data_IF_584699965817
#
_entry.id   IF_584699965817
#
_cell.length_a   1.000
_cell.length_b   1.000
_cell.length_c   1.000
_cell.angle_alpha   90.00
_cell.angle_beta   90.00
_cell.angle_gamma   90.00
#
_symmetry.space_group_name_H-M   'P 1'
#
loop_
_entity.id
_entity.type
_entity.pdbx_description
1 polymer ?
#
# COMPACT_ATOMS: atom_id res chain seq x y z
N UNK A 1 22.09 -56.43 33.29
CA UNK A 1 21.50 -55.17 32.81
C UNK A 1 22.16 -54.61 31.46
N UNK A 2 22.02 -54.94 30.59
CA UNK A 2 20.74 -54.78 29.51
C UNK A 2 20.35 -53.10 29.79
N UNK A 3 20.65 -52.79 28.28
CA UNK A 3 20.76 -52.76 27.06
C UNK A 3 21.49 -51.69 25.66
N UNK A 4 21.60 -52.14 25.04
CA UNK A 4 21.63 -51.60 23.53
C UNK A 4 20.68 -50.51 23.04
N UNK A 5 21.11 -49.56 22.46
CA UNK A 5 21.14 -49.39 20.51
C UNK A 5 21.47 -48.22 20.12
N UNK A 6 22.24 -48.02 18.89
CA UNK A 6 22.14 -47.91 18.03
C UNK A 6 21.03 -46.95 17.74
N UNK A 7 21.64 -45.40 17.95
CA UNK A 7 20.84 -43.90 16.92
C UNK A 7 21.01 -44.36 15.43
N UNK A 8 20.51 -44.73 14.29
CA UNK A 8 20.43 -45.09 13.03
C UNK A 8 19.85 -43.12 12.49
N UNK A 9 21.01 -42.40 11.32
CA UNK A 9 20.33 -41.84 10.52
C UNK A 9 18.61 -42.02 9.82
N UNK A 10 18.24 -41.46 10.39
CA UNK A 10 17.41 -41.52 9.15
C UNK A 10 16.78 -40.15 8.45
N UNK A 11 17.13 -39.85 7.50
CA UNK A 11 16.58 -38.65 6.36
C UNK A 11 15.17 -39.59 6.10
N UNK A 12 13.78 -38.64 6.56
CA UNK A 12 12.44 -38.58 6.09
C UNK A 12 11.79 -37.48 6.07
N UNK A 13 11.69 -36.89 4.86
CA UNK A 13 10.03 -35.93 4.23
C UNK A 13 9.89 -35.39 5.62
N UNK A 14 9.46 -33.96 4.95
CA UNK A 14 9.08 -33.20 4.28
C UNK A 14 7.63 -33.18 4.86
N UNK A 15 7.59 -32.94 6.38
CA UNK A 15 6.22 -32.74 7.19
C UNK A 15 6.55 -31.31 8.11
N UNK A 16 6.13 -30.07 7.36
CA UNK A 16 6.08 -28.98 7.92
C UNK A 16 4.64 -28.62 7.63
N UNK A 17 3.77 -29.11 8.70
CA UNK A 17 2.31 -28.99 8.64
C UNK A 17 2.41 -27.88 9.92
N UNK A 18 1.95 -27.06 9.65
CA UNK A 18 1.63 -25.81 10.39
C UNK A 18 0.48 -26.19 10.85
N UNK A 19 0.25 -26.42 12.50
CA UNK A 19 -1.36 -26.48 12.71
C UNK A 19 -2.17 -25.01 12.98
N UNK A 20 -2.81 -24.82 12.01
CA UNK A 20 -3.62 -23.84 12.42
C UNK A 20 -4.74 -23.90 11.27
N UNK A 21 -5.31 -25.21 11.04
CA UNK A 21 -6.62 -24.78 10.28
C UNK A 21 -7.81 -26.31 11.44
N UNK A 22 -8.50 -25.79 12.01
CA UNK A 22 -9.49 -26.60 12.57
C UNK A 22 -11.02 -27.27 11.88
N UNK A 23 -10.98 -26.74 10.73
CA UNK A 23 -11.96 -27.07 9.68
C UNK A 23 -12.04 -27.61 8.23
N UNK A 24 -10.90 -28.62 8.40
CA UNK A 24 -10.57 -29.32 7.08
C UNK A 24 -10.69 -31.03 7.02
N UNK A 25 -11.98 -31.51 6.79
CA UNK A 25 -12.30 -32.71 6.76
C UNK A 25 -11.99 -32.98 5.38
N UNK A 26 -11.00 -32.98 4.85
CA UNK A 26 -10.95 -33.09 3.65
C UNK A 26 -10.72 -35.07 3.62
N UNK A 27 -11.64 -35.57 3.62
CA UNK A 27 -12.31 -36.77 3.17
C UNK A 27 -11.37 -36.85 1.83
N UNK A 28 -10.55 -38.09 1.65
CA UNK A 28 -9.79 -38.34 0.64
C UNK A 28 -11.05 -39.03 -0.97
N UNK A 29 -11.07 -37.59 -1.53
CA UNK A 29 -11.72 -37.71 -2.29
C UNK A 29 -10.76 -37.53 -4.01
N UNK A 30 -10.38 -38.70 -4.28
CA UNK A 30 -9.19 -38.13 -5.39
C UNK A 30 -9.88 -37.89 -6.69
N UNK A 31 -9.28 -36.36 -6.95
CA UNK A 31 -9.99 -35.49 -7.66
C UNK A 31 -9.68 -35.91 -9.39
N UNK A 32 -10.31 -36.41 -10.34
CA UNK A 32 -10.14 -36.63 -11.54
C UNK A 32 -10.63 -35.84 -12.02
N UNK A 33 -10.23 -34.59 -12.90
CA UNK A 33 -10.48 -33.72 -13.70
C UNK A 33 -10.93 -34.03 -15.08
N UNK A 34 -11.44 -35.30 -15.11
CA UNK A 34 -11.68 -35.78 -16.52
C UNK A 34 -13.37 -36.66 -16.51
N UNK A 35 -13.93 -36.80 -15.12
CA UNK A 35 -15.24 -37.17 -15.74
C UNK A 35 -16.68 -36.37 -15.89
N UNK A 36 -16.88 -36.39 -17.02
CA UNK A 36 -17.79 -35.71 -17.70
C UNK A 36 -18.93 -36.88 -18.03
N UNK A 37 -19.04 -37.09 -16.28
CA UNK A 37 -20.72 -37.72 -16.40
C UNK A 37 -21.25 -38.29 -15.04
N UNK A 38 -21.95 -36.71 -14.54
CA UNK A 38 -22.81 -36.78 -13.88
C UNK A 38 -23.53 -35.61 -14.12
N UNK A 39 -24.69 -35.65 -14.57
CA UNK A 39 -25.95 -35.00 -14.85
C UNK A 39 -26.99 -34.69 -13.38
N UNK A 40 -26.77 -33.82 -12.68
CA UNK A 40 -27.44 -34.07 -11.48
C UNK A 40 -27.13 -32.95 -10.34
N UNK A 41 -26.41 -32.08 -10.61
CA UNK A 41 -26.07 -31.25 -9.32
C UNK A 41 -26.52 -29.29 -10.55
N UNK A 42 -27.74 -28.97 -10.00
CA UNK A 42 -27.91 -27.55 -10.55
C UNK A 42 -26.81 -26.43 -10.65
N UNK A 43 -27.07 -25.45 -11.81
CA UNK A 43 -25.99 -24.66 -11.91
C UNK A 43 -26.08 -23.54 -10.61
N UNK A 44 -24.60 -23.68 -10.40
CA UNK A 44 -24.12 -23.36 -9.02
C UNK A 44 -23.98 -21.87 -9.53
N UNK A 45 -24.99 -20.84 -9.60
CA UNK A 45 -24.91 -19.80 -10.30
C UNK A 45 -24.00 -19.04 -9.54
N UNK A 46 -22.46 -18.63 -10.29
CA UNK A 46 -21.63 -17.42 -9.70
C UNK A 46 -22.48 -16.46 -10.30
N UNK A 47 -22.50 -15.57 -9.47
CA UNK A 47 -23.47 -14.09 -9.15
C UNK A 47 -22.48 -13.61 -10.88
N UNK A 48 -23.26 -12.51 -11.59
CA UNK A 48 -22.71 -11.94 -13.06
C UNK A 48 -21.35 -11.21 -12.44
N UNK A 49 -20.40 -11.48 -13.17
CA UNK A 49 -18.92 -10.79 -12.29
C UNK A 49 -19.28 -8.77 -12.61
N UNK A 50 -20.24 -8.55 -13.00
CA UNK A 50 -20.38 -7.05 -12.79
C UNK A 50 -20.89 -6.82 -11.70
N UNK A 51 -21.41 -7.92 -10.47
CA UNK A 51 -21.88 -7.29 -8.95
C UNK A 51 -20.95 -7.35 -7.86
N UNK A 52 -19.57 -7.97 -8.35
CA UNK A 52 -18.33 -7.82 -7.44
C UNK A 52 -17.95 -6.42 -7.49
N UNK A 53 -17.88 -5.44 -8.16
CA UNK A 53 -17.26 -3.85 -8.53
C UNK A 53 -18.49 -3.40 -7.87
N UNK A 54 -18.66 -3.49 -6.16
CA UNK A 54 -19.18 -2.77 -5.34
C UNK A 54 -18.36 -1.69 -5.02
N UNK A 55 -17.85 -0.83 -5.37
CA UNK A 55 -17.63 0.33 -5.27
C UNK A 55 -16.73 0.26 -3.55
N UNK A 56 -15.53 -0.54 -4.11
CA UNK A 56 -14.33 -0.65 -2.63
C UNK A 56 -14.20 1.08 -2.92
N UNK A 57 -14.67 1.75 -1.78
CA UNK A 57 -13.75 2.61 -1.74
C UNK A 57 -12.02 2.50 -1.21
N UNK A 58 -11.79 2.63 -2.06
CA UNK A 58 -10.50 2.13 -2.18
C UNK A 58 -9.74 3.02 -0.18
N UNK A 59 -9.05 2.43 0.17
CA UNK A 59 -8.20 3.13 0.92
C UNK A 59 -7.42 4.63 0.55
N UNK A 60 -7.59 5.49 1.13
CA UNK A 60 -6.66 6.42 0.94
C UNK A 60 -5.08 5.96 0.84
N UNK A 61 -4.49 5.97 -0.53
CA UNK A 61 -3.37 5.17 -0.40
C UNK A 61 -1.74 6.40 0.05
N UNK A 62 -2.72 7.71 -0.11
CA UNK A 62 -0.83 8.72 -0.28
C UNK A 62 -0.64 9.38 1.50
N UNK A 63 -0.90 8.61 2.05
CA UNK A 63 -0.80 8.78 3.60
C UNK A 63 0.76 9.60 4.17
N UNK A 64 1.54 9.43 3.37
CA UNK A 64 2.94 9.40 4.04
C UNK A 64 3.04 10.83 3.21
N UNK A 65 2.11 11.72 2.26
CA UNK A 65 1.78 13.39 1.53
C UNK A 65 0.73 13.89 2.66
N UNK A 66 -0.02 12.96 2.83
CA UNK A 66 -1.20 13.76 3.91
C UNK A 66 -0.76 14.08 5.41
N UNK A 67 0.08 12.83 5.84
CA UNK A 67 0.88 13.39 6.82
C UNK A 67 1.44 14.17 6.58
N UNK A 68 2.56 14.41 5.70
CA UNK A 68 3.62 15.37 5.18
C UNK A 68 3.00 16.67 5.67
N UNK A 69 1.87 16.66 5.09
CA UNK A 69 1.07 18.45 4.74
C UNK A 69 0.13 18.75 5.90
N UNK A 70 -0.17 17.52 6.79
CA UNK A 70 -0.53 17.90 8.18
C UNK A 70 0.50 18.28 9.08
N UNK A 71 2.12 17.79 9.29
CA UNK A 71 2.68 17.99 10.11
C UNK A 71 2.73 19.31 10.91
N UNK A 72 3.18 19.66 11.82
CA UNK A 72 2.85 21.02 12.35
C UNK A 72 4.45 21.85 12.18
N UNK A 73 5.23 20.90 11.73
CA UNK A 73 6.89 20.81 11.48
C UNK A 73 7.05 20.24 10.01
N UNK A 74 7.39 20.07 8.62
CA UNK A 74 7.18 19.58 7.71
C UNK A 74 8.97 19.59 7.41
N UNK A 75 9.89 20.23 7.80
CA UNK A 75 10.77 20.20 8.08
C UNK A 75 11.41 18.87 8.83
N UNK A 76 10.82 19.15 9.97
CA UNK A 76 11.33 18.01 10.93
C UNK A 76 10.66 16.53 10.63
N UNK A 77 9.46 16.52 9.98
CA UNK A 77 8.87 15.17 9.14
C UNK A 77 9.96 14.63 7.92
N UNK A 78 10.60 15.58 6.93
CA UNK A 78 10.69 14.90 6.04
C UNK A 78 12.77 14.20 6.81
N UNK A 79 13.14 15.21 7.77
CA UNK A 79 14.38 14.72 8.20
C UNK A 79 13.83 13.12 8.78
N UNK A 80 13.20 13.46 10.11
CA UNK A 80 12.96 12.37 11.35
C UNK A 80 12.06 10.81 10.14
N UNK A 81 11.10 11.28 9.63
CA UNK A 81 10.00 9.95 9.19
C UNK A 81 11.01 8.96 7.85
N UNK A 82 10.83 7.66 7.93
CA UNK A 82 11.47 6.96 6.74
C UNK A 82 10.32 7.40 5.65
N UNK A 83 11.08 7.33 4.54
CA UNK A 83 10.20 7.13 3.13
C UNK A 83 9.14 5.70 3.03
N UNK A 84 7.90 6.08 3.16
CA UNK A 84 7.11 5.04 2.84
C UNK A 84 6.81 4.71 1.93
N UNK A 85 6.58 3.50 0.91
CA UNK A 85 6.63 2.91 -0.04
C UNK A 85 5.02 3.67 -1.48
N UNK A 86 3.94 4.19 -0.59
CA UNK A 86 3.30 4.83 -0.72
C UNK A 86 3.62 6.70 -1.91
N UNK A 87 5.02 6.76 -1.57
CA UNK A 87 5.58 8.18 -2.50
C UNK A 87 5.79 7.45 -3.65
N UNK A 88 5.92 6.27 -4.27
CA UNK A 88 6.27 6.16 -5.62
C UNK A 88 4.88 5.55 -6.21
N UNK A 89 3.68 6.26 -5.32
CA UNK A 89 2.39 6.18 -6.42
C UNK A 89 2.35 7.87 -6.31
N UNK A 90 2.57 8.51 -5.94
CA UNK A 90 2.70 9.80 -6.24
C UNK A 90 2.78 10.33 -8.28
N UNK A 91 2.28 11.46 -8.30
CA UNK A 91 2.70 11.75 -9.85
C UNK A 91 4.51 11.97 -10.12
N UNK A 92 4.79 11.74 -10.63
CA UNK A 92 6.61 12.02 -11.06
C UNK A 92 7.19 13.44 -10.39
N UNK A 93 6.63 14.27 -10.43
CA UNK A 93 6.82 15.70 -10.45
C UNK A 93 6.28 16.02 -8.75
N UNK A 94 5.28 14.64 -8.57
CA UNK A 94 5.65 15.75 -6.75
C UNK A 94 6.31 14.69 -5.92
N UNK A 95 6.10 12.89 -6.03
CA UNK A 95 7.50 12.36 -5.90
C UNK A 95 9.44 12.75 -6.13
N UNK A 96 9.80 13.32 -7.14
CA UNK A 96 10.59 14.18 -7.01
C UNK A 96 10.67 15.34 -6.36
N UNK A 97 9.97 16.29 -6.38
CA UNK A 97 9.60 17.12 -5.26
C UNK A 97 10.21 16.99 -3.92
N UNK A 98 9.63 15.86 -3.30
CA UNK A 98 9.58 14.96 -2.23
C UNK A 98 10.78 14.81 -2.12
N UNK A 99 11.81 14.19 -2.45
CA UNK A 99 12.77 13.37 -2.48
C UNK A 99 13.96 14.33 -2.27
N UNK A 100 13.63 15.52 -3.75
CA UNK A 100 14.98 16.16 -3.95
C UNK A 100 14.61 17.31 -2.45
N UNK A 101 13.69 17.92 -2.03
CA UNK A 101 13.62 18.65 -0.75
C UNK A 101 14.10 17.70 0.36
N UNK A 102 13.97 16.24 0.49
CA UNK A 102 14.43 15.67 1.54
C UNK A 102 15.87 15.62 1.42
N UNK A 103 16.77 15.45 0.47
CA UNK A 103 17.46 15.56 0.18
C UNK A 103 18.39 17.38 0.20
N UNK A 104 18.01 17.94 0.19
CA UNK A 104 18.49 19.77 0.38
C UNK A 104 18.73 19.50 1.82
N UNK A 105 17.83 19.20 2.98
CA UNK A 105 17.71 18.99 4.10
C UNK A 105 18.38 18.24 4.37
N UNK A 106 19.23 17.17 4.49
CA UNK A 106 19.87 16.31 4.71
C UNK A 106 21.29 16.76 4.29
N UNK A 107 21.70 16.72 2.73
CA UNK A 107 22.89 17.22 2.61
C UNK A 107 23.46 19.15 2.56
N UNK A 108 22.20 20.01 3.40
CA UNK A 108 22.35 21.52 3.77
C UNK A 108 22.82 21.96 2.11
N UNK A 109 22.22 21.28 0.99
CA UNK A 109 22.31 22.03 -0.19
C UNK A 109 21.05 22.91 -0.55
N UNK A 110 21.22 24.42 -1.25
CA UNK A 110 20.32 24.67 -0.77
C UNK A 110 19.52 24.62 -3.06
N UNK A 111 18.75 24.13 -2.87
CA UNK A 111 18.54 24.20 -4.34
C UNK A 111 16.75 24.45 -4.65
N UNK A 112 16.68 25.06 -3.53
CA UNK A 112 14.89 25.64 -3.45
C UNK A 112 13.44 24.56 -3.13
N UNK A 113 13.98 23.43 -3.24
CA UNK A 113 12.76 22.18 -3.44
C UNK A 113 12.12 21.76 -2.43
N UNK A 114 12.82 22.38 -1.05
CA UNK A 114 12.08 22.33 0.19
C UNK A 114 10.77 23.85 -0.24
N UNK A 115 11.10 24.93 -0.40
CA UNK A 115 10.25 26.00 -0.59
C UNK A 115 9.46 25.60 -1.63
N UNK A 116 9.64 25.12 -2.69
CA UNK A 116 8.56 24.61 -3.79
C UNK A 116 7.72 23.46 -2.57
N UNK A 117 8.21 22.59 -2.29
CA UNK A 117 7.21 22.19 -1.16
C UNK A 117 6.31 22.63 -0.26
N UNK A 118 6.68 23.59 0.16
CA UNK A 118 6.25 24.33 1.04
C UNK A 118 4.89 25.11 0.47
N UNK A 119 5.17 25.93 -0.83
CA UNK A 119 4.38 26.31 -1.53
C UNK A 119 3.42 25.36 -1.62
N UNK A 120 3.50 24.31 -2.62
CA UNK A 120 2.26 23.05 -2.25
C UNK A 120 1.82 22.99 -1.08
N UNK A 121 2.28 22.32 -0.28
CA UNK A 121 1.82 22.32 1.20
C UNK A 121 0.45 23.68 1.45
N UNK A 122 1.44 24.57 1.72
CA UNK A 122 0.49 26.03 1.64
C UNK A 122 -0.49 26.19 0.85
N UNK A 123 -1.19 25.91 -0.24
CA UNK A 123 -2.02 25.44 -0.88
C UNK A 123 -3.22 25.08 -0.79
N UNK A 124 -2.54 23.55 -0.36
CA UNK A 124 -3.49 22.83 0.17
C UNK A 124 -4.19 22.94 1.32
N UNK A 125 -2.83 23.25 2.35
CA UNK A 125 -3.64 24.15 3.56
C UNK A 125 -4.77 25.18 3.61
N UNK A 126 -4.38 26.49 2.22
CA UNK A 126 -5.64 27.41 2.19
C UNK A 126 -6.81 26.56 1.70
N UNK A 127 -7.04 25.67 0.60
CA UNK A 127 -7.88 25.04 0.51
C UNK A 127 -8.77 24.06 0.95
N UNK A 128 -8.22 23.76 2.10
CA UNK A 128 -8.76 22.40 3.04
C UNK A 128 -8.81 22.81 4.36
N UNK A 129 -8.68 23.78 4.43
CA UNK A 129 -8.27 24.28 6.11
C UNK A 129 -7.16 23.53 6.63
N UNK A 130 -6.57 24.01 7.68
CA UNK A 130 -5.35 23.04 8.64
C UNK A 130 -5.24 21.68 9.14
N UNK A 131 -6.70 21.75 9.43
CA UNK A 131 -7.09 20.68 11.04
C UNK A 131 -8.19 19.74 10.12
N UNK A 132 -8.11 20.38 8.78
CA UNK A 132 -9.79 19.00 8.23
C UNK A 132 -9.11 18.17 7.39
N UNK A 133 -8.77 16.94 8.21
CA UNK A 133 -8.56 15.98 7.44
C UNK A 133 -9.26 14.95 6.21
N UNK A 134 -10.17 15.06 6.57
CA UNK A 134 -10.95 14.82 5.07
C UNK A 134 -11.14 15.99 4.24
N UNK A 135 -10.89 17.11 4.09
CA UNK A 135 -10.86 17.92 3.28
C UNK A 135 -9.38 18.26 2.70
N UNK A 136 -8.60 17.78 3.45
CA UNK A 136 -6.97 17.50 3.15
C UNK A 136 -6.67 16.28 2.05
N UNK A 137 -8.02 15.32 2.29
CA UNK A 137 -7.34 14.12 1.58
C UNK A 137 -8.08 14.46 0.41
N UNK A 138 -9.21 15.32 -0.13
CA UNK A 138 -9.80 15.53 -1.16
C UNK A 138 -8.90 16.49 -2.20
N UNK A 139 -8.23 17.04 -1.69
CA UNK A 139 -7.29 18.40 -2.29
C UNK A 139 -6.44 18.02 -1.83
N UNK A 140 -5.86 16.55 -1.68
CA UNK A 140 -4.39 16.11 -1.99
C UNK A 140 -5.04 15.12 -3.26
N UNK A 141 -5.92 14.23 -2.98
CA UNK A 141 -6.46 13.54 -4.54
C UNK A 141 -6.61 14.34 -5.65
N UNK A 142 -7.42 15.38 -5.57
CA UNK A 142 -7.20 16.13 -6.52
C UNK A 142 -6.17 16.32 -7.43
N UNK A 143 -4.80 17.20 -6.26
CA UNK A 143 -3.55 17.31 -7.19
C UNK A 143 -3.22 16.17 -7.21
N UNK A 144 -3.08 14.70 -7.31
CA UNK A 144 -2.21 13.63 -7.97
C UNK A 144 -3.33 13.32 -9.06
N UNK A 145 -4.31 13.24 -9.22
CA UNK A 145 -5.12 13.11 -10.32
C UNK A 145 -4.74 14.56 -11.50
N UNK A 146 -4.63 15.74 -11.22
CA UNK A 146 -4.51 16.89 -11.94
C UNK A 146 -3.47 17.31 -11.77
N UNK A 147 -2.54 16.82 -12.61
CA UNK A 147 -0.98 17.00 -13.10
C UNK A 147 -0.64 18.69 -13.86
N UNK A 148 -1.39 19.37 -14.35
CA UNK A 148 -1.44 20.72 -14.72
C UNK A 148 -1.95 21.91 -13.04
N UNK A 149 -2.39 21.08 -12.61
CA UNK A 149 -2.47 22.20 -11.60
C UNK A 149 -1.17 22.02 -10.83
N UNK A 150 -0.76 20.96 -10.35
CA UNK A 150 0.36 20.87 -9.69
C UNK A 150 1.91 21.77 -10.42
N UNK A 151 1.67 21.49 -11.67
CA UNK A 151 2.68 22.18 -12.13
C UNK A 151 2.42 23.79 -12.66
N UNK A 152 1.25 24.22 -12.56
CA UNK A 152 1.05 25.49 -12.53
C UNK A 152 1.27 25.99 -11.00
N UNK A 153 1.05 25.31 -9.70
CA UNK A 153 1.62 25.77 -8.43
C UNK A 153 3.06 25.78 -8.58
N UNK A 154 3.48 24.86 -8.81
CA UNK A 154 5.18 24.79 -8.75
C UNK A 154 6.04 25.60 -9.77
N UNK A 155 5.39 26.44 -10.84
CA UNK A 155 6.34 27.68 -11.14
C UNK A 155 6.79 26.77 -12.81
N UNK A 156 6.26 25.39 -13.37
CA UNK A 156 7.34 24.86 -13.88
C UNK A 156 6.69 24.87 -15.40
#
# INVERSE_FOLDING_TARGET
MAGTTHTSSIFEDGRRRSSCCNFCQIENTQFNPFDDNNSNHGPLATPPLNSVYLDDVQPFSQIYILNLFMAPDMKRYLIETPLSDDIYQLPVHLQRLVLEARMELKMVKENGAYQRLERVRDFVRSVAGPEDTAAMIQVVNHLVYDDDELSTILGQ
#
